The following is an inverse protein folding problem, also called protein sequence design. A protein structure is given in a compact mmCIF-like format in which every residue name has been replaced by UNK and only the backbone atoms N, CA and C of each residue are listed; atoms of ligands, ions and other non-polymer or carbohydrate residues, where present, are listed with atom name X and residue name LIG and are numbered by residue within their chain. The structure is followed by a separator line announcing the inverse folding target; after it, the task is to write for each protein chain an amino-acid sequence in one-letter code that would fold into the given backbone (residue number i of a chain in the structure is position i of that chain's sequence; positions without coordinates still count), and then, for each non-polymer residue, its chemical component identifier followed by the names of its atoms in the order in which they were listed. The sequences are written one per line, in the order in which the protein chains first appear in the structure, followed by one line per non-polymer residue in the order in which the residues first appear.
data_IF_719314653395
#
_entry.id   IF_719314653395
#
_cell.length_a   1.000
_cell.length_b   1.000
_cell.length_c   1.000
_cell.angle_alpha   90.00
_cell.angle_beta   90.00
_cell.angle_gamma   90.00
#
_symmetry.space_group_name_H-M   'P 1'
#
loop_
_entity.id
_entity.type
_entity.pdbx_description
1 polymer ?
#
# COMPACT_ATOMS: atom_id res chain seq x y z
N UNK A 1 13.86 -30.91 -3.54
CA UNK A 1 12.83 -30.13 -3.14
C UNK A 1 13.24 -28.82 -2.75
N UNK A 2 12.94 -27.60 -3.51
CA UNK A 2 12.97 -25.70 -2.98
C UNK A 2 12.25 -26.12 -1.57
N UNK A 3 12.87 -25.56 -0.71
CA UNK A 3 12.13 -25.32 0.54
C UNK A 3 11.85 -23.83 0.69
N UNK A 4 10.87 -23.01 1.26
CA UNK A 4 10.63 -21.40 1.60
C UNK A 4 12.09 -21.39 2.77
N UNK A 5 12.56 -20.19 2.66
CA UNK A 5 13.73 -19.71 3.48
C UNK A 5 12.73 -18.93 4.66
N UNK A 6 13.19 -18.93 5.77
CA UNK A 6 12.89 -18.09 6.99
C UNK A 6 12.30 -16.40 6.29
N UNK A 7 11.01 -16.40 6.50
CA UNK A 7 10.05 -15.55 5.85
C UNK A 7 10.51 -14.20 6.90
N UNK A 8 10.82 -12.83 6.36
CA UNK A 8 10.60 -11.70 6.98
C UNK A 8 9.08 -10.90 6.87
N UNK A 9 8.76 -10.23 7.68
CA UNK A 9 8.03 -8.56 8.03
C UNK A 9 8.31 -7.58 8.57
N UNK A 10 7.37 -6.86 8.37
CA UNK A 10 7.75 -5.18 8.90
C UNK A 10 6.11 -4.87 9.11
N UNK A 11 5.91 -3.80 9.74
CA UNK A 11 5.12 -2.93 9.66
C UNK A 11 5.43 -1.46 9.86
N UNK A 12 4.97 -0.58 9.42
CA UNK A 12 5.76 0.58 9.72
C UNK A 12 4.63 1.72 9.82
N UNK A 13 4.77 2.73 10.90
CA UNK A 13 3.41 3.64 10.60
C UNK A 13 3.72 4.77 9.66
N UNK A 14 1.92 4.91 8.91
CA UNK A 14 2.14 6.17 8.58
C UNK A 14 2.85 7.46 8.36
N UNK A 15 2.84 8.26 7.64
CA UNK A 15 3.42 9.33 8.23
C UNK A 15 2.31 10.26 8.36
N UNK A 16 1.12 9.66 7.71
CA UNK A 16 -0.24 10.87 8.41
C UNK A 16 -0.80 9.91 9.93
N UNK A 17 -0.55 9.31 9.97
CA UNK A 17 -1.13 8.63 11.52
C UNK A 17 0.14 9.23 12.59
N UNK A 18 1.71 9.33 11.70
CA UNK A 18 2.34 9.63 12.38
C UNK A 18 2.44 11.12 13.11
N UNK A 19 1.96 12.01 12.10
CA UNK A 19 1.70 13.70 12.61
C UNK A 19 0.12 13.39 13.37
N UNK A 20 -0.78 13.13 13.12
CA UNK A 20 -2.04 12.76 14.27
C UNK A 20 -1.60 11.82 15.72
N UNK A 21 -0.09 11.32 15.68
CA UNK A 21 0.23 10.82 16.89
C UNK A 21 -0.75 9.47 17.48
N UNK A 22 -1.46 8.90 15.91
CA UNK A 22 -2.29 7.31 16.33
C UNK A 22 -0.98 6.86 16.43
N UNK A 23 -1.55 5.45 16.70
CA UNK A 23 -0.53 4.11 16.69
C UNK A 23 -0.37 3.77 15.81
N UNK A 24 0.54 2.25 15.00
CA UNK A 24 0.22 1.89 13.66
C UNK A 24 -0.63 1.09 13.91
N UNK A 25 -1.65 1.28 13.10
CA UNK A 25 -3.18 0.32 13.19
C UNK A 25 -2.63 -1.07 12.08
N UNK A 26 -1.94 -1.59 11.39
CA UNK A 26 -1.20 -2.24 10.69
C UNK A 26 -0.89 -3.38 11.42
N UNK A 27 -0.96 -4.75 11.22
CA UNK A 27 0.39 -5.83 11.60
C UNK A 27 0.38 -6.28 10.51
N UNK A 28 2.22 -6.95 10.54
CA UNK A 28 2.35 -8.54 9.67
C UNK A 28 2.92 -9.52 10.71
N UNK A 29 2.90 -10.24 10.37
CA UNK A 29 3.88 -11.54 11.17
C UNK A 29 4.38 -12.89 9.95
N UNK A 30 4.89 -13.12 10.26
CA UNK A 30 5.67 -14.27 10.16
C UNK A 30 5.97 -15.32 10.47
N UNK A 31 5.50 -16.56 10.98
CA UNK A 31 5.46 -18.01 12.04
C UNK A 31 5.62 -18.96 11.01
N UNK A 32 6.05 -19.70 11.65
CA UNK A 32 6.67 -21.40 11.47
C UNK A 32 5.59 -22.39 12.01
N UNK A 33 4.88 -22.62 11.79
CA UNK A 33 3.93 -23.95 12.83
C UNK A 33 4.55 -25.03 12.51
N UNK A 34 5.24 -25.43 11.43
CA UNK A 34 5.87 -27.07 11.64
C UNK A 34 7.16 -26.72 11.09
N UNK A 35 8.24 -27.66 10.44
CA UNK A 35 9.50 -27.49 9.84
C UNK A 35 8.90 -27.21 8.01
N UNK A 36 7.97 -27.98 7.49
CA UNK A 36 7.32 -27.64 6.35
C UNK A 36 5.87 -26.81 6.01
N UNK A 37 5.58 -26.21 6.96
CA UNK A 37 4.73 -25.09 6.99
C UNK A 37 5.08 -23.66 7.53
N UNK A 38 4.91 -22.67 6.72
CA UNK A 38 5.21 -21.64 7.48
C UNK A 38 4.15 -20.67 6.78
N UNK A 39 3.78 -19.60 7.69
CA UNK A 39 2.52 -18.51 7.31
C UNK A 39 3.51 -17.19 6.80
N UNK A 40 2.56 -16.61 6.18
CA UNK A 40 2.77 -15.13 5.75
C UNK A 40 1.30 -14.40 6.50
N UNK A 41 1.31 -13.44 7.33
CA UNK A 41 0.07 -12.66 7.70
C UNK A 41 0.31 -11.65 7.35
N UNK A 42 -0.44 -10.47 7.20
CA UNK A 42 -0.95 -9.30 6.99
C UNK A 42 -2.11 -8.72 7.61
N UNK A 43 -2.94 -7.54 8.55
CA UNK A 43 -4.09 -7.03 8.52
C UNK A 43 -3.44 -5.18 8.66
N UNK A 44 -4.46 -4.53 8.01
CA UNK A 44 -5.05 -3.61 8.36
C UNK A 44 -5.76 -3.02 8.94
N UNK A 45 -5.74 -2.44 9.95
CA UNK A 45 -6.88 -1.83 10.92
C UNK A 45 -7.06 -0.58 10.41
N UNK A 46 -8.93 -0.17 9.99
CA UNK A 46 -9.35 0.62 9.36
C UNK A 46 -9.03 1.90 10.14
N UNK A 47 -9.22 2.83 10.06
CA UNK A 47 -8.94 4.13 10.02
C UNK A 47 -10.40 4.68 10.83
N UNK A 48 -10.51 5.68 11.25
CA UNK A 48 -11.47 6.49 12.00
C UNK A 48 -11.88 6.51 13.59
N UNK A 49 -12.80 7.20 13.92
CA UNK A 49 -13.17 6.91 15.43
C UNK A 49 -13.93 5.82 16.14
N UNK A 50 -14.61 5.26 14.85
CA UNK A 50 -15.65 3.76 15.06
C UNK A 50 -14.83 2.56 15.14
N UNK A 51 -12.98 2.91 14.95
CA UNK A 51 -12.55 1.50 14.93
C UNK A 51 -10.87 2.14 15.73
N UNK A 52 -11.25 2.44 16.70
CA UNK A 52 -10.15 3.02 17.88
C UNK A 52 -9.59 2.47 18.45
N UNK A 53 -9.79 0.85 18.25
CA UNK A 53 -8.94 -0.08 18.81
C UNK A 53 -8.65 -0.97 17.65
N UNK A 54 -8.27 -0.73 16.41
CA UNK A 54 -8.18 -1.57 15.26
C UNK A 54 -6.68 -1.97 15.28
N UNK A 55 -5.88 -1.26 15.77
CA UNK A 55 -3.78 -1.65 16.06
C UNK A 55 -4.14 -3.01 16.57
N UNK A 56 -5.35 -3.18 18.04
CA UNK A 56 -5.04 -4.43 18.51
C UNK A 56 -6.30 -5.27 17.69
N UNK A 57 -7.53 -5.22 16.97
CA UNK A 57 -7.89 -5.94 15.96
C UNK A 57 -6.82 -6.58 14.88
N UNK A 58 -6.36 -5.72 14.53
CA UNK A 58 -5.28 -6.31 13.21
C UNK A 58 -4.16 -7.47 13.62
N UNK A 59 -3.91 -6.54 14.87
CA UNK A 59 -2.74 -7.12 16.01
C UNK A 59 -3.15 -8.98 16.41
N UNK A 60 -4.26 -8.94 16.70
CA UNK A 60 -5.07 -10.17 16.68
C UNK A 60 -5.49 -10.62 15.96
N UNK A 61 -6.17 -10.26 15.06
CA UNK A 61 -6.44 -11.60 13.64
C UNK A 61 -5.50 -11.71 13.32
N UNK A 62 -4.06 -11.51 13.44
CA UNK A 62 -2.96 -12.31 12.55
C UNK A 62 -2.25 -13.39 13.86
N UNK A 63 -2.78 -13.22 15.61
CA UNK A 63 -2.80 -14.03 16.00
C UNK A 63 -3.35 -15.49 15.77
N UNK A 64 -5.30 -14.87 15.79
CA UNK A 64 -6.29 -15.77 15.27
C UNK A 64 -5.84 -16.91 14.46
N UNK A 65 -5.42 -16.43 13.20
CA UNK A 65 -4.83 -17.07 12.13
C UNK A 65 -4.00 -17.89 12.37
N UNK A 66 -2.78 -17.42 13.53
CA UNK A 66 -1.88 -18.53 13.33
C UNK A 66 -2.37 -19.53 14.55
N UNK A 67 -3.03 -18.94 15.31
CA UNK A 67 -3.74 -20.09 16.72
C UNK A 67 -4.57 -21.13 14.97
N UNK A 68 -5.66 -21.54 14.15
CA UNK A 68 -6.07 -21.71 13.73
C UNK A 68 -5.86 -22.73 12.70
N UNK A 69 -4.47 -22.13 12.00
CA UNK A 69 -4.23 -23.08 11.20
C UNK A 69 -2.79 -23.48 12.09
N UNK A 70 -2.45 -23.66 12.72
CA UNK A 70 -2.10 -24.80 13.68
C UNK A 70 -2.68 -25.70 14.33
N UNK A 71 -3.73 -25.43 14.97
CA UNK A 71 -4.67 -26.34 14.86
C UNK A 71 -5.46 -27.52 14.33
N UNK A 72 -5.69 -26.77 12.54
CA UNK A 72 -6.15 -27.88 11.55
C UNK A 72 -4.42 -28.68 11.22
N UNK A 73 -3.31 -27.97 11.14
CA UNK A 73 -2.13 -28.57 11.08
C UNK A 73 -1.82 -29.73 12.09
N UNK A 74 -2.30 -29.66 12.98
CA UNK A 74 -2.19 -30.76 13.68
C UNK A 74 -2.96 -32.06 13.99
N UNK A 75 -4.20 -32.24 12.94
CA UNK A 75 -5.01 -33.03 12.40
C UNK A 75 -5.37 -33.73 10.44
N UNK A 76 -4.97 -32.13 10.23
CA UNK A 76 -4.54 -32.71 8.55
C UNK A 76 -3.30 -32.47 7.97
N UNK A 77 -3.35 -33.49 7.32
CA UNK A 77 -1.88 -33.98 6.57
C UNK A 77 -1.25 -32.72 5.41
N UNK A 78 -0.53 -32.40 5.43
CA UNK A 78 0.31 -31.49 4.68
C UNK A 78 -0.31 -31.68 2.57
N UNK A 79 0.39 -33.10 2.90
CA UNK A 79 -0.16 -33.47 1.40
C UNK A 79 -1.14 -33.85 1.20
N UNK A 80 -2.69 -33.66 2.20
CA UNK A 80 -3.96 -33.77 1.23
C UNK A 80 -4.51 -32.02 1.16
N UNK A 81 -4.18 -32.24 -0.47
CA UNK A 81 -4.39 -30.71 -0.85
C UNK A 81 -5.93 -29.87 -1.23
N UNK A 82 -6.69 -31.46 -1.35
CA UNK A 82 -8.13 -31.10 -1.28
C UNK A 82 -8.62 -30.84 -0.02
N UNK A 83 -8.19 -31.22 0.91
CA UNK A 83 -8.50 -31.04 2.57
C UNK A 83 -8.50 -29.38 2.78
N UNK A 84 -6.66 -29.01 2.36
CA UNK A 84 -6.30 -27.74 2.46
C UNK A 84 -7.14 -26.85 1.63
N UNK A 85 -7.43 -27.08 0.35
CA UNK A 85 -8.44 -26.26 -0.38
C UNK A 85 -9.78 -26.08 0.74
N UNK A 86 -10.47 -27.07 0.99
CA UNK A 86 -11.49 -26.94 1.40
C UNK A 86 -11.59 -26.01 2.92
N UNK A 87 -10.49 -26.32 3.74
CA UNK A 87 -10.29 -25.36 4.68
C UNK A 87 -9.81 -24.12 4.29
N UNK A 88 -9.21 -23.53 3.47
CA UNK A 88 -9.16 -22.05 3.02
C UNK A 88 -10.52 -21.33 2.88
N UNK A 89 -11.43 -22.21 1.89
CA UNK A 89 -12.78 -21.56 1.43
C UNK A 89 -13.63 -21.39 2.23
N UNK A 90 -13.61 -22.28 3.33
CA UNK A 90 -14.70 -22.74 4.11
C UNK A 90 -14.35 -22.61 5.72
N UNK A 91 -13.71 -23.53 6.06
CA UNK A 91 -13.96 -23.78 7.69
C UNK A 91 -12.78 -23.01 8.21
N UNK A 92 -11.47 -22.65 7.94
CA UNK A 92 -10.30 -21.52 8.21
C UNK A 92 -10.95 -20.08 8.39
N UNK A 93 -11.48 -19.53 7.79
CA UNK A 93 -12.48 -18.43 7.70
C UNK A 93 -13.00 -18.26 9.18
N UNK A 94 -13.97 -19.26 9.13
CA UNK A 94 -14.53 -19.27 10.68
C UNK A 94 -14.01 -19.74 11.56
N UNK A 95 -13.21 -20.38 11.88
CA UNK A 95 -12.12 -20.90 13.12
C UNK A 95 -11.35 -19.46 13.59
N UNK A 96 -11.03 -18.58 12.51
CA UNK A 96 -10.42 -17.36 12.63
C UNK A 96 -11.05 -16.29 13.25
N UNK A 97 -12.29 -16.52 12.28
CA UNK A 97 -13.45 -15.16 13.11
C UNK A 97 -13.47 -15.51 14.72
N UNK A 98 -14.33 -16.69 14.48
CA UNK A 98 -14.09 -17.43 16.05
C UNK A 98 -13.13 -16.46 16.92
N UNK A 99 -12.04 -17.63 16.88
CA UNK A 99 -10.85 -16.87 17.80
C UNK A 99 -10.65 -15.45 17.58
N UNK A 100 -10.88 -14.58 16.95
CA UNK A 100 -10.46 -13.29 16.58
C UNK A 100 -11.49 -12.36 17.26
N UNK A 101 -13.16 -12.83 17.16
CA UNK A 101 -14.11 -12.50 18.05
C UNK A 101 -13.30 -12.88 19.74
N UNK A 102 -13.46 -13.89 20.54
CA UNK A 102 -13.14 -14.22 21.65
C UNK A 102 -12.01 -13.27 22.39
N UNK A 103 -10.44 -13.31 21.52
CA UNK A 103 -9.46 -12.48 21.43
C UNK A 103 -9.68 -10.78 22.39
N UNK A 104 -10.67 -10.22 21.01
CA UNK A 104 -11.19 -8.80 21.40
C UNK A 104 -11.58 -9.08 22.46
N UNK A 105 -13.10 -10.13 23.03
CA UNK A 105 -13.70 -10.14 23.78
C UNK A 105 -12.73 -9.56 25.37
N UNK A 106 -11.78 -10.33 25.48
CA UNK A 106 -10.80 -10.77 26.04
C UNK A 106 -10.27 -9.71 26.43
N UNK A 107 -9.69 -9.13 25.42
CA UNK A 107 -9.26 -7.68 25.81
C UNK A 107 -10.16 -6.56 26.02
N UNK A 108 -11.09 -6.48 25.50
CA UNK A 108 -12.20 -5.46 25.69
C UNK A 108 -12.55 -5.40 27.57
N UNK A 109 -12.45 -7.25 28.25
CA UNK A 109 -12.84 -7.10 29.29
C UNK A 109 -11.48 -7.10 30.31
N UNK A 110 -10.41 -6.89 29.73
CA UNK A 110 -9.99 -6.79 30.35
C UNK A 110 -9.41 -4.88 30.88
N UNK A 111 -10.05 -4.07 29.95
CA UNK A 111 -10.27 -2.63 30.12
C UNK A 111 -10.53 -2.41 31.28
N UNK A 112 -10.04 -1.37 32.25
CA UNK A 112 -10.28 -0.95 33.47
C UNK A 112 -11.33 -0.22 33.31
N UNK A 113 -11.41 0.58 31.94
CA UNK A 113 -12.13 1.78 32.08
C UNK A 113 -13.30 1.73 30.91
N UNK A 114 -13.57 0.52 30.77
CA UNK A 114 -15.29 -0.22 29.87
C UNK A 114 -16.14 0.10 30.90
N UNK A 115 -16.39 0.42 32.09
CA UNK A 115 -17.30 0.65 32.69
C UNK A 115 -18.49 1.59 32.37
N UNK A 116 -18.65 2.03 31.66
CA UNK A 116 -19.34 2.73 30.86
C UNK A 116 -20.29 2.74 29.28
N UNK A 117 -19.36 1.80 28.70
CA UNK A 117 -19.73 1.67 26.88
C UNK A 117 -19.50 0.22 26.87
N UNK A 118 -20.73 -0.36 26.00
CA UNK A 118 -20.63 -1.90 25.60
C UNK A 118 -19.63 -1.99 24.52
N UNK A 119 -19.67 -3.42 24.69
CA UNK A 119 -18.51 -3.97 23.54
C UNK A 119 -19.10 -4.05 22.50
N UNK A 120 -17.89 -3.80 21.36
CA UNK A 120 -18.08 -3.88 19.92
C UNK A 120 -17.68 -4.36 19.47
N UNK A 121 -17.58 -5.07 18.69
CA UNK A 121 -16.54 -5.61 17.59
C UNK A 121 -15.81 -4.70 16.41
N UNK A 122 -16.74 -3.81 16.14
CA UNK A 122 -16.14 -2.39 15.18
C UNK A 122 -15.74 -1.95 15.52
N UNK A 123 -15.01 -1.85 17.09
CA UNK A 123 -13.90 -0.89 17.61
C UNK A 123 -12.79 -1.81 17.06
N UNK A 124 -12.50 -2.80 16.80
CA UNK A 124 -11.29 -3.49 16.44
C UNK A 124 -11.29 -4.07 14.76
N UNK A 125 -12.07 -3.12 14.12
CA UNK A 125 -12.45 -3.48 12.44
C UNK A 125 -11.04 -3.48 11.66
N UNK A 126 -10.66 -4.44 10.89
CA UNK A 126 -9.43 -4.79 9.84
C UNK A 126 -9.83 -5.42 9.32
N UNK A 127 -9.15 -5.92 8.28
CA UNK A 127 -8.77 -6.60 7.31
C UNK A 127 -7.98 -8.15 7.63
N UNK A 128 -7.70 -8.96 6.72
CA UNK A 128 -6.44 -10.05 7.23
C UNK A 128 -6.30 -10.76 5.71
N UNK A 129 -4.91 -10.61 5.41
CA UNK A 129 -4.13 -11.78 4.12
C UNK A 129 -3.88 -12.36 4.73
N UNK A 130 -3.74 -14.25 4.34
CA UNK A 130 -3.07 -14.96 4.69
C UNK A 130 -2.36 -15.97 3.98
N UNK A 131 -0.98 -16.29 3.72
CA UNK A 131 -0.78 -17.06 3.22
C UNK A 131 0.02 -18.19 3.49
N UNK A 132 -0.23 -19.60 3.05
CA UNK A 132 0.42 -20.96 3.61
C UNK A 132 1.38 -21.43 2.48
N UNK A 133 2.55 -21.61 3.32
CA UNK A 133 4.03 -22.22 2.01
C UNK A 133 4.01 -23.63 3.00
N UNK A 134 4.17 -24.68 2.01
CA UNK A 134 4.55 -26.01 2.27
C UNK A 134 5.76 -26.30 0.99
N UNK A 135 6.59 -27.00 1.00
CA UNK A 135 7.48 -27.76 0.08
C UNK A 135 6.52 -28.02 -1.22
N UNK A 136 5.36 -28.27 -1.44
CA UNK A 136 4.47 -28.73 -2.59
C UNK A 136 3.65 -27.79 -3.42
N UNK A 137 2.78 -26.90 -2.18
CA UNK A 137 1.80 -25.86 -2.57
C UNK A 137 2.54 -24.64 -1.80
N UNK A 138 1.83 -23.66 -1.93
CA UNK A 138 1.11 -22.43 -1.50
C UNK A 138 -0.26 -22.44 -1.79
N UNK A 139 -1.04 -21.82 -0.78
CA UNK A 139 -2.41 -21.69 -0.57
C UNK A 139 -2.35 -20.08 0.02
N UNK A 140 -3.34 -19.28 -0.34
CA UNK A 140 -3.93 -17.91 0.20
C UNK A 140 -5.53 -17.88 0.18
N UNK A 141 -5.81 -16.87 1.48
CA UNK A 141 -7.07 -16.36 1.75
C UNK A 141 -7.03 -15.38 2.49
N UNK A 142 -8.30 -14.90 2.63
CA UNK A 142 -8.87 -13.57 3.72
C UNK A 142 -9.86 -12.78 3.14
N UNK A 143 -9.63 -11.54 3.83
CA UNK A 143 -10.73 -10.75 3.65
C UNK A 143 -10.40 -8.97 4.14
N UNK A 144 -10.82 -8.47 2.93
CA UNK A 144 -10.06 -7.06 2.83
C UNK A 144 -9.58 -6.61 1.81
N UNK A 145 -9.04 -5.71 1.38
CA UNK A 145 -7.90 -5.13 0.25
C UNK A 145 -6.49 -5.48 0.34
N UNK A 146 -6.42 -6.52 1.06
CA UNK A 146 -4.44 -6.70 1.02
C UNK A 146 -4.03 -7.36 -0.22
N UNK A 147 -3.22 -7.09 -0.74
CA UNK A 147 -2.46 -7.43 -1.66
C UNK A 147 -1.18 -8.51 -1.90
N UNK A 148 -1.38 -10.16 -2.88
CA UNK A 148 -0.27 -10.78 -2.74
C UNK A 148 0.03 -11.16 -4.54
N UNK A 149 1.81 -10.68 -4.02
CA UNK A 149 2.40 -10.37 -5.65
C UNK A 149 3.59 -11.89 -5.88
N UNK A 150 3.10 -12.73 -6.83
CA UNK A 150 3.89 -13.84 -6.84
C UNK A 150 4.99 -13.41 -8.04
N UNK A 151 6.39 -13.79 -7.87
CA UNK A 151 7.78 -13.72 -8.20
C UNK A 151 7.94 -14.68 -8.77
N UNK A 152 8.81 -15.18 -10.05
CA UNK A 152 9.18 -15.83 -10.88
C UNK A 152 10.38 -15.77 -10.49
N UNK A 153 11.30 -16.73 -11.28
CA UNK A 153 12.78 -16.80 -11.62
C UNK A 153 13.54 -15.76 -12.83
N UNK A 154 13.99 -14.30 -12.64
CA UNK A 154 14.27 -13.98 -13.19
C UNK A 154 13.43 -12.25 -13.14
N UNK A 155 12.75 -12.28 -11.54
CA UNK A 155 12.18 -11.13 -11.51
C UNK A 155 10.66 -11.15 -11.89
N UNK A 156 10.23 -11.55 -12.79
CA UNK A 156 9.03 -11.73 -13.29
C UNK A 156 8.20 -11.93 -12.09
N UNK A 157 6.92 -10.55 -12.26
CA UNK A 157 6.27 -10.40 -10.72
C UNK A 157 4.42 -10.30 -11.40
N UNK A 158 3.57 -10.72 -10.73
CA UNK A 158 2.19 -11.02 -11.08
C UNK A 158 1.76 -10.36 -9.71
N UNK A 159 0.34 -9.81 -9.80
CA UNK A 159 -0.69 -9.83 -8.36
C UNK A 159 -1.61 -11.27 -8.52
N UNK A 160 -1.83 -11.93 -7.56
CA UNK A 160 -2.26 -12.58 -7.29
C UNK A 160 -3.99 -12.90 -7.19
N UNK A 161 -4.34 -11.77 -6.10
CA UNK A 161 -5.60 -11.70 -5.78
C UNK A 161 -5.50 -10.45 -5.96
N UNK A 162 -6.34 -9.83 -7.24
CA UNK A 162 -6.65 -8.81 -7.90
C UNK A 162 -7.93 -9.02 -7.54
N UNK A 163 -8.53 -7.97 -6.56
CA UNK A 163 -9.87 -7.71 -6.50
C UNK A 163 -10.41 -7.20 -7.48
N UNK A 164 -11.20 -8.04 -8.09
CA UNK A 164 -12.28 -7.54 -9.02
C UNK A 164 -12.95 -6.52 -8.15
N UNK A 165 -11.93 -4.98 -8.57
CA UNK A 165 -13.23 -4.00 -8.52
C UNK A 165 -14.33 -3.62 -9.33
N UNK A 166 -15.31 -4.11 -8.06
CA UNK A 166 -16.74 -4.16 -8.77
C UNK A 166 -17.06 -2.98 -8.56
N UNK A 167 -17.70 -2.39 -9.96
CA UNK A 167 -17.55 -1.04 -10.87
C UNK A 167 -18.88 -0.76 -10.01
N UNK A 168 -19.18 -1.40 -8.63
CA UNK A 168 -20.34 -0.60 -7.54
C UNK A 168 -19.39 0.37 -6.73
N UNK A 169 -19.29 1.61 -7.11
CA UNK A 169 -19.30 2.76 -6.27
C UNK A 169 -19.08 2.59 -4.93
N UNK A 170 -18.37 2.78 -4.17
CA UNK A 170 -17.80 3.35 -2.71
C UNK A 170 -18.08 2.68 -1.89
N UNK A 171 -17.80 0.82 -1.57
CA UNK A 171 -18.31 0.19 -0.99
C UNK A 171 -17.01 0.28 0.01
N UNK A 172 -17.65 0.34 1.48
CA UNK A 172 -15.88 0.22 2.49
C UNK A 172 -15.68 -0.95 2.54
N UNK A 173 -14.03 -1.13 2.07
CA UNK A 173 -13.41 -2.48 2.86
C UNK A 173 -13.83 -3.21 3.16
N UNK A 174 -13.84 -4.46 2.93
CA UNK A 174 -14.66 -5.67 3.80
C UNK A 174 -13.65 -5.80 5.13
N UNK A 175 -14.39 -6.50 6.54
CA UNK A 175 -13.34 -6.40 7.78
C UNK A 175 -14.39 -7.27 8.23
N UNK A 176 -13.21 -8.26 9.12
CA UNK A 176 -13.46 -9.09 9.84
C UNK A 176 -14.51 -8.91 11.13
N UNK A 177 -14.99 -7.24 11.50
CA UNK A 177 -16.27 -6.90 12.50
C UNK A 177 -17.39 -7.01 11.70
N UNK A 178 -17.60 -7.45 10.41
CA UNK A 178 -18.96 -7.22 9.48
C UNK A 178 -19.62 -8.48 9.29
N UNK A 179 -21.06 -8.12 9.77
CA UNK A 179 -21.59 -9.39 9.61
C UNK A 179 -22.06 -10.02 8.25
N UNK A 180 -21.40 -11.45 7.77
CA UNK A 180 -21.29 -11.89 6.73
C UNK A 180 -20.29 -11.64 6.03
N UNK A 181 -19.08 -11.32 6.75
CA UNK A 181 -17.91 -11.31 6.21
C UNK A 181 -17.33 -12.90 6.03
N UNK A 182 -17.73 -14.32 6.30
CA UNK A 182 -17.23 -15.10 6.34
C UNK A 182 -17.59 -15.47 4.79
N UNK A 183 -18.52 -14.93 3.94
CA UNK A 183 -19.41 -15.20 2.35
C UNK A 183 -18.66 -14.67 1.92
N UNK A 184 -17.73 -13.13 1.78
CA UNK A 184 -17.28 -12.78 0.93
C UNK A 184 -15.44 -13.40 1.05
N UNK A 185 -15.42 -13.94 1.81
CA UNK A 185 -14.05 -14.17 1.89
C UNK A 185 -13.83 -15.69 1.22
N UNK A 186 -14.71 -17.00 0.97
CA UNK A 186 -14.71 -17.87 0.55
C UNK A 186 -14.26 -17.49 -1.34
N UNK A 187 -14.78 -16.39 -1.42
CA UNK A 187 -14.68 -16.23 -3.32
C UNK A 187 -13.01 -15.95 -3.01
N UNK A 188 -11.56 -15.42 -2.15
CA UNK A 188 -10.76 -15.23 -2.04
C UNK A 188 -9.63 -16.67 -2.13
N UNK A 189 -10.14 -17.64 -1.53
CA UNK A 189 -9.14 -18.71 -1.67
C UNK A 189 -8.64 -19.42 -2.66
N UNK A 190 -7.73 -19.31 -2.85
CA UNK A 190 -6.41 -20.18 -3.57
C UNK A 190 -5.53 -20.88 -2.90
N UNK A 191 -5.18 -22.36 -3.76
CA UNK A 191 -3.97 -23.21 -3.44
C UNK A 191 -3.63 -23.71 -5.28
N UNK A 192 -2.17 -23.43 -5.21
CA UNK A 192 -0.94 -23.44 -6.11
C UNK A 192 -0.33 -25.03 -6.04
N UNK A 193 -0.73 -25.53 -6.77
CA UNK A 193 -0.13 -26.96 -6.72
C UNK A 193 1.59 -26.55 -7.30
N UNK A 194 2.38 -27.56 -6.87
CA UNK A 194 3.43 -27.37 -7.59
C UNK A 194 4.07 -25.76 -8.22
N UNK A 195 4.34 -25.41 -6.46
CA UNK A 195 4.19 -23.77 -6.76
C UNK A 195 5.79 -23.52 -7.62
N UNK A 196 6.11 -22.32 -9.01
CA UNK A 196 7.29 -22.34 -9.90
C UNK A 196 7.44 -20.54 -8.96
N UNK A 197 7.03 -20.05 -8.02
CA UNK A 197 7.71 -18.99 -8.14
C UNK A 197 8.40 -19.26 -7.16
N UNK A 198 9.28 -18.21 -7.27
CA UNK A 198 11.09 -17.97 -6.33
C UNK A 198 10.45 -17.15 -5.16
N UNK A 199 9.48 -16.35 -5.19
CA UNK A 199 9.27 -15.46 -3.76
C UNK A 199 7.72 -15.32 -4.05
N UNK A 200 7.11 -14.83 -2.72
CA UNK A 200 5.77 -14.00 -2.57
C UNK A 200 5.55 -13.18 -1.58
N UNK A 201 5.18 -12.10 -1.58
CA UNK A 201 4.87 -10.91 -1.29
C UNK A 201 3.99 -10.30 -0.95
N UNK A 202 3.51 -10.67 0.47
CA UNK A 202 1.90 -10.13 0.91
C UNK A 202 1.85 -8.71 1.40
N UNK A 203 1.17 -7.97 1.64
CA UNK A 203 1.00 -6.77 2.18
C UNK A 203 -0.24 -6.15 2.13
N UNK A 204 -0.11 -4.99 2.81
CA UNK A 204 -1.25 -4.18 3.16
C UNK A 204 -1.53 -3.39 2.06
N UNK A 205 -2.81 -2.59 1.64
CA UNK A 205 -3.10 -1.78 0.43
C UNK A 205 -2.23 -0.34 0.56
N UNK A 206 -2.30 0.23 1.33
CA UNK A 206 -1.18 1.44 1.74
C UNK A 206 0.57 1.29 0.91
N UNK A 207 0.54 -0.33 0.87
CA UNK A 207 2.20 -0.23 0.18
C UNK A 207 1.91 0.07 -1.24
N UNK A 208 1.06 -0.29 -1.81
CA UNK A 208 -0.09 -0.16 -3.62
C UNK A 208 -0.52 1.14 -3.63
N UNK A 209 -1.46 1.72 -2.55
CA UNK A 209 -1.50 3.43 -2.54
C UNK A 209 -0.51 4.26 -2.75
N UNK A 210 0.57 3.75 -2.08
CA UNK A 210 2.03 4.34 -2.24
C UNK A 210 2.63 4.60 -3.60
N UNK A 211 2.82 4.06 -4.73
CA UNK A 211 2.57 3.26 -5.88
C UNK A 211 1.86 4.16 -6.72
N UNK A 212 2.47 5.05 -7.78
CA UNK A 212 1.90 5.51 -8.90
C UNK A 212 1.32 4.74 -9.83
N UNK A 213 2.01 3.47 -10.10
CA UNK A 213 1.10 2.36 -11.31
C UNK A 213 1.09 1.11 -10.20
N UNK A 214 0.63 -0.06 -10.98
CA UNK A 214 0.35 -1.22 -10.70
C UNK A 214 2.16 -2.24 -11.28
N UNK A 215 2.89 -1.30 -12.23
CA UNK A 215 4.05 -1.93 -12.67
C UNK A 215 4.90 -1.41 -11.65
N UNK A 216 5.01 -0.08 -10.97
CA UNK A 216 5.68 0.49 -10.18
C UNK A 216 5.47 -0.74 -8.48
N UNK A 217 4.32 -0.90 -8.11
CA UNK A 217 3.84 -1.78 -7.25
C UNK A 217 4.77 -3.30 -7.30
N UNK A 218 4.50 -3.75 -8.71
CA UNK A 218 5.39 -5.04 -8.79
C UNK A 218 6.97 -4.76 -8.85
N UNK A 219 7.29 -3.86 -9.19
CA UNK A 219 8.85 -3.43 -9.25
C UNK A 219 9.02 -3.58 -7.81
N UNK A 220 8.72 -2.51 -7.01
CA UNK A 220 8.74 -3.01 -5.78
C UNK A 220 8.61 -3.67 -5.01
N UNK A 221 7.62 -4.63 -4.96
CA UNK A 221 7.60 -5.93 -4.43
C UNK A 221 8.82 -6.76 -4.64
N UNK A 222 9.46 -6.81 -6.05
CA UNK A 222 10.35 -7.62 -6.43
C UNK A 222 12.22 -7.07 -6.02
N UNK A 223 11.94 -5.66 -5.68
CA UNK A 223 13.19 -4.52 -4.61
C UNK A 223 13.23 -5.13 -3.53
N UNK A 224 12.17 -5.37 -3.06
CA UNK A 224 12.19 -5.73 -1.10
C UNK A 224 12.50 -6.87 -1.01
N UNK A 225 12.72 -7.78 -2.05
CA UNK A 225 13.83 -9.19 -1.99
C UNK A 225 14.96 -8.97 -1.33
N UNK A 226 15.71 -8.29 -2.26
CA UNK A 226 17.24 -7.69 -1.72
C UNK A 226 17.28 -7.11 -0.26
N UNK A 227 16.30 -6.63 0.33
CA UNK A 227 16.32 -5.50 1.63
C UNK A 227 15.96 -6.11 2.58
N UNK A 228 17.01 -6.31 3.88
CA UNK A 228 16.17 -7.08 4.86
C UNK A 228 16.71 -6.04 6.08
N UNK A 229 16.37 -6.19 7.34
CA UNK A 229 16.06 -5.64 8.84
C UNK A 229 15.81 -4.34 8.20
N UNK A 230 16.50 -3.52 9.18
CA UNK A 230 16.24 -2.10 8.99
C UNK A 230 15.80 -1.38 7.96
N UNK A 231 16.99 -1.58 6.87
CA UNK A 231 16.50 -1.11 5.70
C UNK A 231 15.40 -1.18 5.24
N UNK A 232 15.12 -2.55 5.37
CA UNK A 232 13.08 -2.55 5.02
C UNK A 232 12.32 -1.37 5.67
N UNK A 233 12.66 -1.54 6.97
CA UNK A 233 12.03 -0.88 7.55
C UNK A 233 11.37 1.22 7.05
N UNK A 234 13.08 1.61 6.95
CA UNK A 234 13.10 2.36 6.12
C UNK A 234 12.91 2.74 4.84
N UNK A 235 13.43 2.08 4.56
CA UNK A 235 12.41 2.15 3.16
C UNK A 235 10.96 2.39 2.77
N UNK A 236 10.18 1.45 3.81
CA UNK A 236 8.89 1.68 3.99
C UNK A 236 8.47 3.15 4.44
N UNK A 237 9.20 3.35 5.53
CA UNK A 237 8.81 4.52 6.30
C UNK A 237 9.02 5.48 4.90
N UNK A 238 9.85 5.61 4.00
CA UNK A 238 9.99 6.43 2.79
C UNK A 238 8.65 6.08 1.64
N UNK A 239 7.98 4.68 1.72
CA UNK A 239 7.20 5.02 1.02
C UNK A 239 6.07 5.29 1.42
N UNK A 240 5.62 5.31 2.51
CA UNK A 240 4.44 5.57 3.20
C UNK A 240 4.33 7.63 3.05
N UNK A 241 5.84 7.78 3.18
CA UNK A 241 6.13 9.39 3.96
C UNK A 241 5.95 10.28 1.87
N UNK A 242 6.48 9.42 0.90
CA UNK A 242 6.08 9.79 -0.25
C UNK A 242 4.76 9.59 -0.71
N UNK A 243 4.07 8.46 -0.38
CA UNK A 243 3.22 8.39 -1.31
C UNK A 243 1.65 8.24 -0.30
N UNK A 244 0.85 7.48 0.15
CA UNK A 244 -0.09 7.22 0.21
C UNK A 244 -0.51 8.33 2.02
N UNK A 245 0.59 7.81 2.26
CA UNK A 245 0.61 8.14 3.87
C UNK A 245 0.06 7.42 5.07
N UNK A 246 -0.08 6.54 4.56
CA UNK A 246 -1.13 5.23 5.39
C UNK A 246 -0.24 4.34 6.32
N UNK A 247 -0.58 3.83 7.06
CA UNK A 247 0.09 2.45 7.25
C UNK A 247 1.01 1.48 6.13
N UNK A 248 1.81 0.92 6.59
CA UNK A 248 2.37 0.02 5.43
C UNK A 248 2.65 -1.52 6.28
N UNK A 249 2.25 -2.81 5.47
CA UNK A 249 3.09 -3.79 6.01
C UNK A 249 3.45 -4.64 5.12
N UNK A 250 4.31 -5.50 5.11
CA UNK A 250 4.80 -6.49 4.24
C UNK A 250 5.09 -7.65 5.33
N UNK A 251 5.07 -9.23 4.41
CA UNK A 251 5.46 -10.20 4.75
C UNK A 251 6.25 -11.08 3.75
N UNK A 252 6.85 -11.77 3.81
CA UNK A 252 7.91 -11.90 2.44
C UNK A 252 8.43 -13.25 2.79
N UNK A 253 8.15 -14.26 2.11
CA UNK A 253 9.02 -15.58 1.94
C UNK A 253 9.58 -15.56 0.53
N UNK A 254 10.87 -16.52 0.35
CA UNK A 254 11.46 -16.58 -0.89
C UNK A 254 12.31 -18.25 -0.74
N UNK A 255 11.61 -18.86 -2.22
CA UNK A 255 11.95 -20.53 -1.95
C UNK A 255 13.93 -19.93 -2.14
N UNK A 256 14.51 -20.70 -1.51
CA UNK A 256 15.91 -20.83 -1.22
C UNK A 256 16.31 -22.14 -2.59
N UNK A 257 17.01 -21.07 -3.47
CA UNK A 257 17.95 -22.27 -4.07
C UNK A 257 18.67 -22.95 -3.24
N UNK A 258 20.15 -23.61 -3.48
CA UNK A 258 20.48 -24.13 -2.76
C UNK A 258 21.54 -22.63 -2.24
N UNK A 259 21.22 -22.32 -0.43
CA UNK A 259 22.27 -21.45 0.27
C UNK A 259 24.04 -22.22 -0.27
N UNK A 260 24.21 -21.02 -1.27
CA UNK A 260 25.87 -20.91 -1.41
C UNK A 260 26.00 -20.26 0.33
N UNK A 261 25.98 -21.23 1.40
CA UNK A 261 27.46 -20.86 2.09
C UNK A 261 28.71 -20.27 1.99
N UNK A 262 28.19 -19.41 1.49
CA UNK A 262 29.64 -18.16 0.74
C UNK A 262 30.30 -17.96 2.30
N UNK A 263 31.22 -18.85 2.57
CA UNK A 263 32.58 -18.48 3.37
C UNK A 263 33.23 -17.91 1.77
N UNK A 264 33.48 -16.93 1.38
CA UNK A 264 34.23 -15.97 0.07
C UNK A 264 33.47 -15.80 -0.69
N UNK A 265 32.39 -14.60 -0.48
CA UNK A 265 32.39 -13.83 -1.74
C UNK A 265 33.29 -12.61 -1.63
N UNK A 266 33.85 -12.67 -2.31
CA UNK A 266 34.94 -11.67 -2.87
C UNK A 266 34.47 -9.77 -2.62
N UNK A 267 35.31 -9.44 -1.91
CA UNK A 267 34.52 -8.24 -1.64
C UNK A 267 34.67 -6.95 -2.50
N UNK A 268 35.08 -7.56 -3.91
CA UNK A 268 34.32 -7.14 -5.38
C UNK A 268 32.80 -7.14 -5.94
N UNK A 269 32.42 -8.42 -5.29
CA UNK A 269 31.19 -8.32 -5.60
C UNK A 269 30.21 -8.11 -4.47
N UNK A 270 30.29 -7.61 -2.99
CA UNK A 270 29.47 -7.09 -2.79
C UNK A 270 29.52 -5.12 -3.20
N UNK A 271 30.51 -4.95 -3.94
CA UNK A 271 30.42 -3.50 -4.35
C UNK A 271 29.89 -3.39 -5.22
N UNK A 272 29.81 -3.99 -6.48
CA UNK A 272 28.71 -4.32 -7.86
C UNK A 272 27.32 -4.38 -7.09
N UNK A 273 26.88 -5.07 -6.59
CA UNK A 273 25.59 -5.26 -5.84
C UNK A 273 25.68 -3.94 -5.23
N UNK A 274 26.20 -3.69 -4.18
CA UNK A 274 25.63 -1.99 -3.67
C UNK A 274 25.69 -1.18 -4.55
N UNK A 275 26.36 -1.12 -5.35
CA UNK A 275 26.39 -0.10 -6.61
C UNK A 275 25.24 -0.26 -7.45
N UNK A 276 24.35 -1.23 -7.72
CA UNK A 276 23.36 -1.88 -8.37
C UNK A 276 22.01 -1.59 -7.84
N UNK A 277 22.07 -1.81 -6.15
CA UNK A 277 21.34 -1.82 -5.39
C UNK A 277 21.56 -0.10 -4.93
N UNK A 278 22.21 0.34 -4.66
CA UNK A 278 22.76 2.07 -5.11
C UNK A 278 22.01 2.98 -5.40
N UNK A 279 22.03 2.71 -6.87
CA UNK A 279 21.83 3.40 -8.08
C UNK A 279 20.64 2.74 -8.58
N UNK A 280 19.73 1.86 -7.97
CA UNK A 280 18.60 1.73 -7.74
C UNK A 280 17.50 2.49 -6.82
N UNK A 281 17.96 2.06 -5.70
CA UNK A 281 17.68 2.87 -4.82
C UNK A 281 17.93 4.50 -4.82
N UNK A 282 18.84 5.03 -5.98
CA UNK A 282 19.56 6.24 -5.73
C UNK A 282 18.46 6.54 -7.10
N UNK A 283 18.04 6.26 -7.81
CA UNK A 283 17.25 6.35 -8.56
C UNK A 283 15.40 6.41 -8.53
N UNK A 284 15.10 5.92 -6.92
CA UNK A 284 14.04 6.04 -6.41
C UNK A 284 13.82 6.86 -5.28
N UNK A 285 15.37 7.49 -4.63
CA UNK A 285 15.69 8.28 -3.75
C UNK A 285 15.29 9.69 -4.29
N UNK A 286 15.77 9.78 -5.84
CA UNK A 286 15.54 11.40 -6.40
C UNK A 286 14.12 11.74 -5.69
N UNK A 287 14.37 12.78 -5.13
CA UNK A 287 13.43 13.55 -4.35
C UNK A 287 11.94 13.68 -5.61
N UNK A 288 11.21 13.19 -5.53
CA UNK A 288 9.50 13.02 -6.32
C UNK A 288 9.54 14.08 -6.48
N UNK A 289 9.78 15.15 -7.89
CA UNK A 289 8.93 15.98 -8.39
C UNK A 289 8.30 16.54 -7.49
N UNK A 290 8.01 17.61 -7.00
CA UNK A 290 6.72 18.12 -6.10
C UNK A 290 5.45 18.08 -7.00
N UNK A 291 5.73 19.16 -8.32
CA UNK A 291 4.90 18.73 -9.24
C UNK A 291 4.29 17.39 -9.36
N UNK A 292 5.37 16.58 -9.88
CA UNK A 292 4.64 15.28 -9.93
C UNK A 292 3.46 15.01 -9.01
N UNK A 293 4.34 14.71 -8.16
CA UNK A 293 3.07 14.44 -6.72
C UNK A 293 1.52 14.80 -6.38
N UNK A 294 1.93 16.37 -6.17
CA UNK A 294 0.60 17.02 -6.84
C UNK A 294 0.00 17.23 -7.74
N UNK A 295 0.28 17.18 -9.12
CA UNK A 295 -0.66 16.66 -10.03
C UNK A 295 -1.19 15.27 -9.93
N UNK A 296 -0.64 14.36 -9.49
CA UNK A 296 -1.00 12.70 -9.51
C UNK A 296 -2.28 12.79 -8.28
N UNK A 297 -1.70 13.65 -7.25
CA UNK A 297 -3.21 14.25 -5.96
C UNK A 297 -4.64 14.68 -6.71
N UNK A 298 -4.49 15.31 -7.44
CA UNK A 298 -5.24 16.14 -8.29
C UNK A 298 -6.18 15.35 -9.24
N UNK A 299 -5.59 14.52 -9.71
CA UNK A 299 -5.95 13.65 -10.86
C UNK A 299 -6.56 12.20 -10.14
N UNK A 300 -6.76 12.20 -8.58
CA UNK A 300 -7.21 11.06 -7.98
C UNK A 300 -8.57 12.04 -7.76
N UNK A 301 -8.60 13.07 -7.70
CA UNK A 301 -9.95 14.22 -6.94
C UNK A 301 -10.08 14.90 -8.46
N UNK A 302 -10.60 14.52 -9.18
CA UNK A 302 -11.08 15.48 -10.08
C UNK A 302 -12.00 16.46 -9.88
N UNK A 303 -13.15 15.75 -8.87
CA UNK A 303 -13.60 16.94 -8.41
C UNK A 303 -13.29 18.27 -7.82
N UNK A 304 -12.03 18.27 -7.22
CA UNK A 304 -11.00 19.25 -6.06
C UNK A 304 -10.61 20.01 -7.48
N UNK A 305 -10.27 19.20 -7.99
CA UNK A 305 -8.98 20.47 -9.18
C UNK A 305 -9.91 21.71 -9.38
N UNK A 306 -11.13 21.88 -10.06
CA UNK A 306 -11.47 23.76 -10.31
C UNK A 306 -11.80 24.37 -9.16
N UNK A 307 -11.86 23.63 -8.15
CA UNK A 307 -11.35 24.46 -7.04
C UNK A 307 -10.36 24.92 -6.26
N UNK A 308 -9.15 23.69 -6.22
CA UNK A 308 -7.70 24.03 -6.09
C UNK A 308 -6.92 24.55 -7.07
N UNK A 309 -7.40 25.26 -8.07
CA UNK A 309 -6.67 26.18 -9.45
C UNK A 309 -7.50 27.15 -9.78
N UNK A 310 -8.75 27.74 -9.16
CA UNK A 310 -9.40 28.54 -9.10
C UNK A 310 -8.24 29.37 -7.50
N UNK A 311 -8.40 28.36 -6.51
CA UNK A 311 -7.77 29.18 -5.27
C UNK A 311 -6.24 29.50 -5.30
N UNK A 312 -5.34 28.81 -6.07
CA UNK A 312 -3.90 29.14 -6.53
C UNK A 312 -4.05 30.00 -7.74
N UNK A 313 -5.15 30.39 -8.26
CA UNK A 313 -5.17 32.17 -8.95
C UNK A 313 -5.47 32.68 -8.37
N UNK A 314 -6.11 33.23 -7.39
CA UNK A 314 -6.19 34.20 -6.26
C UNK A 314 -5.36 34.41 -5.42
N UNK A 315 -4.39 33.60 -5.11
CA UNK A 315 -3.53 33.87 -4.40
C UNK A 315 -2.18 34.25 -5.51
N UNK A 316 -2.09 33.56 -6.69
CA UNK A 316 -0.98 33.82 -7.30
C UNK A 316 -1.14 35.77 -7.82
N UNK A 317 -2.47 36.00 -8.13
CA UNK A 317 -3.26 37.23 -8.64
C UNK A 317 -2.73 38.60 -7.27
N UNK A 318 -2.98 38.08 -6.23
CA UNK A 318 -2.79 38.86 -5.19
C UNK A 318 -1.06 38.67 -5.06
N UNK A 319 -0.37 37.68 -5.31
CA UNK A 319 1.23 37.91 -5.15
C UNK A 319 1.89 38.63 -6.27
N UNK A 320 1.16 38.61 -8.06
CA UNK A 320 1.62 39.77 -8.34
C UNK A 320 0.99 41.07 -8.63
N UNK A 321 0.22 41.41 -7.79
CA UNK A 321 0.36 42.69 -7.14
C UNK A 321 1.29 43.38 -6.58
N UNK A 322 2.26 42.27 -6.10
CA UNK A 322 3.57 42.88 -5.26
C UNK A 322 4.84 42.62 -6.11
N UNK A 323 5.74 43.21 -7.30
CA UNK A 323 6.77 42.82 -7.85
C UNK A 323 7.70 41.79 -7.31
N UNK A 324 8.01 41.89 -6.26
CA UNK A 324 9.20 41.32 -5.72
C UNK A 324 8.81 40.33 -4.91
N UNK A 325 7.80 39.77 -4.42
CA UNK A 325 7.29 38.62 -3.97
C UNK A 325 6.90 38.38 -5.37
N UNK A 326 6.55 38.26 -6.79
CA UNK A 326 6.05 37.52 -7.89
C UNK A 326 7.72 37.01 -8.11
N UNK A 327 8.63 37.64 -8.49
CA UNK A 327 10.05 37.45 -8.59
C UNK A 327 10.72 37.01 -7.74
N UNK A 328 10.50 36.03 -6.93
CA UNK A 328 11.20 35.52 -5.48
C UNK A 328 10.32 33.91 -5.88
N UNK A 329 9.07 33.77 -6.18
CA UNK A 329 8.19 33.15 -5.99
C UNK A 329 8.62 32.20 -7.60
N UNK A 330 9.14 32.84 -8.40
CA UNK A 330 9.80 32.36 -9.45
C UNK A 330 11.23 31.69 -9.47
N UNK A 331 11.83 32.83 -8.66
CA UNK A 331 12.58 32.52 -8.12
C UNK A 331 13.13 30.75 -7.09
N UNK A 332 12.07 30.30 -6.54
CA UNK A 332 11.79 29.65 -5.54
C UNK A 332 10.85 28.77 -6.14
N UNK A 333 10.52 27.32 -7.81
CA UNK A 333 9.68 26.73 -7.74
C UNK A 333 8.95 25.94 -6.89
N UNK A 334 9.98 25.27 -5.78
CA UNK A 334 9.52 24.18 -4.91
C UNK A 334 8.84 24.85 -3.85
N UNK A 335 8.56 25.91 -3.93
CA UNK A 335 7.40 26.32 -2.59
C UNK A 335 5.92 25.62 -3.40
N UNK A 336 5.71 26.47 -4.70
CA UNK A 336 4.59 25.91 -5.36
C UNK A 336 4.72 25.75 -6.41
N UNK A 337 5.27 24.51 -6.82
CA UNK A 337 5.55 24.17 -8.38
C UNK A 337 3.95 23.95 -9.06
N UNK A 338 2.42 24.03 -8.91
CA UNK A 338 1.80 24.08 -9.31
C UNK A 338 1.26 25.31 -10.16
N UNK A 339 1.15 26.40 -8.81
CA UNK A 339 1.33 27.83 -9.23
C UNK A 339 2.50 28.31 -10.22
N UNK A 340 3.46 28.23 -9.80
CA UNK A 340 4.68 28.50 -11.15
C UNK A 340 4.43 27.73 -12.17
N UNK A 341 3.86 26.54 -12.50
CA UNK A 341 3.29 25.84 -13.86
C UNK A 341 1.91 27.30 -14.65
N UNK A 342 1.08 27.45 -13.51
CA UNK A 342 -0.50 28.08 -14.27
C UNK A 342 0.47 29.35 -14.38
N UNK A 343 1.55 30.43 -13.87
CA UNK A 343 2.08 31.28 -14.32
C UNK A 343 2.84 31.60 -15.96
N UNK A 344 3.92 30.18 -15.34
CA UNK A 344 4.72 30.79 -16.41
C UNK A 344 4.98 29.73 -17.40
N UNK A 345 4.29 29.17 -17.95
CA UNK A 345 4.17 27.82 -19.03
C UNK A 345 3.40 28.00 -20.34
N UNK A 346 3.32 27.71 -21.34
CA UNK A 346 2.42 27.49 -22.52
C UNK A 346 1.77 26.04 -22.44
N UNK A 347 0.87 26.25 -22.42
CA UNK A 347 -0.19 24.71 -22.33
C UNK A 347 0.23 23.41 -22.81
N UNK A 348 0.81 23.83 -24.14
CA UNK A 348 1.43 23.11 -25.24
C UNK A 348 2.78 22.18 -24.10
N UNK A 349 3.32 23.03 -23.89
CA UNK A 349 4.90 22.39 -23.27
C UNK A 349 4.74 21.90 -21.91
N UNK A 350 3.91 22.15 -20.76
CA UNK A 350 2.93 21.47 -19.94
C UNK A 350 2.43 20.04 -19.97
N UNK A 351 1.82 20.38 -20.75
CA UNK A 351 1.10 18.63 -21.25
C UNK A 351 2.35 17.93 -21.97
N UNK A 352 3.71 18.27 -22.54
CA UNK A 352 4.04 17.59 -23.34
C UNK A 352 5.16 16.34 -22.37
N UNK A 353 5.29 17.38 -21.24
CA UNK A 353 6.84 17.34 -19.64
C UNK A 353 5.97 16.74 -18.50
N UNK A 354 4.73 16.77 -18.81
CA UNK A 354 3.66 15.95 -17.14
C UNK A 354 2.86 15.39 -18.02
N UNK A 355 2.35 14.22 -17.07
CA UNK A 355 1.61 13.03 -16.86
C UNK A 355 0.13 13.92 -16.38
N UNK A 356 -0.96 14.87 -17.07
CA UNK A 356 -1.61 15.35 -17.04
C UNK A 356 -2.62 14.11 -17.25
N UNK A 357 -3.56 14.24 -15.98
CA UNK A 357 -5.12 13.60 -16.55
C UNK A 357 -5.78 14.44 -17.23
N UNK A 358 -6.70 13.68 -17.99
CA UNK A 358 -7.99 14.62 -19.07
C UNK A 358 -8.26 15.79 -18.49
N UNK A 359 -9.18 15.42 -17.45
CA UNK A 359 -9.70 16.43 -16.86
C UNK A 359 -8.91 18.12 -15.92
N UNK A 360 -7.50 17.20 -15.06
CA UNK A 360 -6.10 18.42 -15.46
C UNK A 360 -6.49 18.93 -16.03
N UNK A 361 -5.72 18.60 -17.34
CA UNK A 361 -5.61 19.43 -18.84
C UNK A 361 -6.50 19.70 -19.33
N UNK A 362 -7.82 19.62 -19.59
CA UNK A 362 -9.03 20.10 -19.36
C UNK A 362 -9.38 21.97 -18.94
N UNK A 363 -8.69 21.52 -17.38
CA UNK A 363 -9.01 22.54 -16.27
C UNK A 363 -8.39 23.46 -16.51
N UNK A 364 -6.68 23.41 -17.20
CA UNK A 364 -5.72 24.28 -17.09
C UNK A 364 -5.91 24.95 -18.48
N UNK A 365 -6.37 24.54 -19.28
CA UNK A 365 -6.59 24.91 -20.89
C UNK A 365 -8.02 25.85 -20.66
N UNK A 366 -8.73 25.77 -20.12
CA UNK A 366 -9.81 26.85 -20.03
C UNK A 366 -9.42 27.74 -18.60
N UNK A 367 -8.26 27.54 -17.90
CA UNK A 367 -7.89 29.25 -17.39
C UNK A 367 -6.77 29.66 -17.54
N UNK A 368 -6.15 28.81 -19.24
CA UNK A 368 -4.92 30.11 -19.66
C UNK A 368 -6.29 30.35 -21.00
N UNK A 369 -7.04 29.73 -21.27
CA UNK A 369 -8.05 30.72 -22.55
C UNK A 369 -8.30 32.43 -21.55
N UNK A 370 -9.08 31.96 -20.49
CA UNK A 370 -9.67 32.93 -19.83
C UNK A 370 -8.54 33.93 -19.52
N UNK A 371 -7.11 33.73 -18.69
CA UNK A 371 -6.13 34.73 -19.35
C UNK A 371 -5.77 35.35 -20.15
N UNK A 372 -6.36 34.98 -20.89
CA UNK A 372 -5.21 35.77 -22.53
C UNK A 372 -6.59 36.58 -23.25
N UNK A 373 -7.81 36.09 -22.69
CA UNK A 373 -8.98 37.08 -23.18
C UNK A 373 -8.93 38.47 -22.23
N UNK A 374 -8.56 38.23 -20.62
CA UNK A 374 -8.49 39.10 -19.97
C UNK A 374 -7.42 40.18 -20.22
N UNK A 375 -6.44 40.09 -20.70
CA UNK A 375 -4.97 40.60 -21.22
C UNK A 375 -5.13 41.19 -22.50
N UNK A 376 -5.95 40.87 -23.77
CA UNK A 376 -5.95 41.87 -24.94
C UNK A 376 -6.59 43.45 -24.28
N UNK A 377 -6.24 44.21 -24.41
CA UNK A 377 -6.79 45.43 -23.79
C UNK A 377 -7.48 45.83 -25.47
N UNK A 378 -9.00 46.26 -25.30
CA UNK A 378 -10.02 47.22 -26.18
C UNK A 378 -9.37 47.92 -27.13
N UNK A 379 -8.96 47.03 -28.37
CA UNK A 379 -9.14 47.90 -29.62
C UNK A 379 -10.37 48.59 -29.94
N UNK A 380 -10.22 49.46 -29.50
CA UNK A 380 -11.19 51.25 -29.65
C UNK A 380 -10.95 51.17 -31.47
N UNK A 381 -11.90 51.30 -31.70
CA UNK A 381 -12.16 51.36 -33.37
C UNK A 381 -11.52 52.53 -33.85
N UNK A 382 -10.68 52.74 -34.23
CA UNK A 382 -10.39 54.57 -34.77
C UNK A 382 -11.16 54.52 -35.85
N UNK A 383 -12.41 55.86 -34.99
CA UNK A 383 -13.57 56.83 -36.09
C UNK A 383 -12.86 57.08 -36.99
N UNK A 384 -12.94 57.43 -38.44
CA UNK A 384 -12.71 58.28 -39.60
C UNK A 384 -12.07 59.87 -39.21
#
# INVERSE_FOLDING_TARGET
MHTWSAGRHCSVIGAAHRRQNKPCQDSSRVCRISPDLQLLLVSDGHGGSRYRLSDVGSRLACVAAEEAIGAIAATLSLQDQAGWRKQLERELPAAIEQRWLRAIETHWSSQLETGKESFSSALYGCTLGVVLLTPQWWGCTGIGDWDLVAIQAGGDARLVNQEQLSQASGEATLSLCQSGALSAWASRAQLQPQPSETALVLCTDGVRKSCATDADFLQLCVQMLEIQGEALAEGLAQITARGSGDDVSVAIAQRGGPTRSGKGASLAALGVVAAAVGAGLWWWLKPADPLALEIQQLCRHPERIEASLKQRRQQFLALLATPSKAQALLEQPQVDPLGALIAGSAPEEASSKLQLCPALEQALRAQWKSARETQEPSRAPARP
#
